data_IF_536110620386
#
_entry.id   IF_536110620386
#
_cell.length_a   1.000
_cell.length_b   1.000
_cell.length_c   1.000
_cell.angle_alpha   90.00
_cell.angle_beta   90.00
_cell.angle_gamma   90.00
#
_symmetry.space_group_name_H-M   'P 1'
#
loop_
_entity.id
_entity.type
_entity.pdbx_description
1 polymer ?
#
# COMPACT_ATOMS: atom_id res chain seq x y z
N UNK A 1 -15.20 -18.40 10.14
CA UNK A 1 -14.11 -17.75 9.22
C UNK A 1 -14.42 -16.72 8.51
N UNK A 2 -14.66 -15.24 8.15
CA UNK A 2 -15.00 -14.63 7.27
C UNK A 2 -14.46 -14.52 6.13
N UNK A 3 -15.42 -14.72 4.89
CA UNK A 3 -14.60 -15.11 3.57
C UNK A 3 -14.00 -13.98 3.35
N UNK A 4 -12.70 -13.86 2.88
CA UNK A 4 -12.17 -12.73 2.70
C UNK A 4 -12.81 -11.92 1.07
N UNK A 5 -13.63 -10.89 0.92
CA UNK A 5 -14.50 -10.29 0.69
C UNK A 5 -13.82 -9.44 -0.38
N UNK A 6 -13.29 -9.39 -2.00
CA UNK A 6 -13.11 -8.70 -2.94
C UNK A 6 -13.82 -7.34 -2.89
N UNK A 7 -12.82 -6.79 -2.29
CA UNK A 7 -13.03 -5.44 -2.62
C UNK A 7 -13.23 -4.33 -3.94
N UNK A 8 -14.33 -3.92 -4.40
CA UNK A 8 -14.78 -2.92 -5.50
C UNK A 8 -14.68 -1.76 -5.39
N UNK A 9 -14.83 -0.89 -4.09
CA UNK A 9 -14.56 0.27 -3.97
C UNK A 9 -13.70 0.51 -2.91
N UNK A 10 -13.16 1.82 -2.47
CA UNK A 10 -13.26 2.22 -1.30
C UNK A 10 -13.77 3.64 -1.03
N UNK A 11 -14.12 4.00 0.24
CA UNK A 11 -14.81 5.27 0.75
C UNK A 11 -14.00 5.68 1.46
N UNK A 12 -13.75 7.14 1.83
CA UNK A 12 -13.17 8.11 2.88
C UNK A 12 -14.01 7.95 4.16
N UNK A 13 -13.22 6.89 4.60
CA UNK A 13 -13.47 7.03 6.41
C UNK A 13 -12.99 8.33 7.29
N UNK A 14 -13.08 9.58 7.55
CA UNK A 14 -12.20 10.22 8.50
C UNK A 14 -11.64 11.31 7.45
N UNK A 15 -10.97 12.16 8.17
CA UNK A 15 -10.19 13.06 7.67
C UNK A 15 -8.97 12.92 6.59
N UNK A 16 -9.10 14.23 5.43
CA UNK A 16 -7.59 14.17 4.73
C UNK A 16 -6.13 15.13 5.31
N UNK A 17 -5.18 14.51 5.44
CA UNK A 17 -4.06 14.53 6.30
C UNK A 17 -2.86 15.33 4.81
N UNK A 18 -3.10 16.78 5.11
CA UNK A 18 -1.97 17.08 3.91
C UNK A 18 -0.70 17.32 4.50
N UNK A 19 0.93 16.66 4.30
CA UNK A 19 1.77 16.79 5.04
C UNK A 19 2.06 18.17 4.60
N UNK A 20 2.09 19.29 4.54
CA UNK A 20 1.87 20.49 3.83
C UNK A 20 3.71 20.66 4.79
N UNK A 21 4.36 21.80 3.97
CA UNK A 21 5.63 22.58 4.54
C UNK A 21 5.21 23.75 5.51
N UNK A 22 3.56 24.07 5.19
CA UNK A 22 3.99 25.27 6.05
C UNK A 22 2.95 24.40 7.39
N UNK A 23 3.98 25.02 8.66
CA UNK A 23 3.66 24.11 10.01
C UNK A 23 2.78 24.37 11.03
N UNK A 24 2.16 25.69 10.43
CA UNK A 24 0.99 26.28 11.24
C UNK A 24 -0.39 25.55 10.54
N UNK A 25 -0.25 25.21 9.42
CA UNK A 25 -1.67 24.59 8.67
C UNK A 25 -1.58 23.07 8.88
N UNK A 26 -0.31 22.60 9.10
CA UNK A 26 0.24 21.64 9.83
C UNK A 26 -0.34 21.09 10.95
N UNK A 27 0.05 21.84 12.03
CA UNK A 27 -0.37 22.49 13.09
C UNK A 27 -1.84 22.11 13.75
N UNK A 28 -2.55 22.72 12.90
CA UNK A 28 -3.86 23.18 12.68
C UNK A 28 -4.53 21.90 12.19
N UNK A 29 -3.79 21.15 11.22
CA UNK A 29 -4.93 19.56 11.20
C UNK A 29 -4.95 18.68 12.03
N UNK A 30 -3.24 18.82 12.80
CA UNK A 30 -3.28 17.46 13.57
C UNK A 30 -3.76 17.78 14.68
N UNK A 31 -4.09 19.15 15.67
CA UNK A 31 -4.42 19.36 16.83
C UNK A 31 -5.86 20.46 16.90
N UNK A 32 -5.73 20.96 16.11
CA UNK A 32 -7.09 21.74 15.58
C UNK A 32 -7.95 21.90 15.34
N UNK A 33 -8.41 20.42 14.56
CA UNK A 33 -9.23 20.24 13.98
C UNK A 33 -9.34 20.57 12.45
N UNK A 34 -8.56 21.20 12.17
CA UNK A 34 -8.54 22.00 10.73
C UNK A 34 -8.58 20.86 9.66
N UNK A 35 -9.84 21.23 8.48
CA UNK A 35 -9.72 20.53 7.57
C UNK A 35 -9.11 21.45 6.36
N UNK A 36 -8.17 21.30 5.25
CA UNK A 36 -8.05 21.73 4.22
C UNK A 36 -8.22 21.06 3.41
N UNK A 37 -8.78 22.44 2.43
CA UNK A 37 -9.50 21.63 1.02
C UNK A 37 -8.66 21.76 0.27
N UNK A 38 -8.67 20.46 -0.84
CA UNK A 38 -7.78 20.55 -2.26
C UNK A 38 -7.64 21.79 -3.04
N UNK A 39 -5.54 21.72 -2.88
CA UNK A 39 -5.38 22.49 -3.17
C UNK A 39 -4.13 22.04 -4.31
N UNK A 40 -3.90 21.83 -5.43
CA UNK A 40 -2.97 21.65 -6.29
C UNK A 40 -2.03 22.44 -6.71
N UNK A 41 -1.29 23.34 -5.54
CA UNK A 41 -0.47 24.01 -5.56
C UNK A 41 0.28 24.72 -4.28
N UNK A 42 -0.65 23.63 -3.46
CA UNK A 42 0.16 23.63 -2.18
C UNK A 42 1.30 23.06 -1.56
N UNK A 43 2.24 23.38 -1.32
CA UNK A 43 3.23 22.96 -1.06
C UNK A 43 3.41 21.90 -0.11
N UNK A 44 4.07 20.59 -0.68
CA UNK A 44 4.02 19.46 0.49
C UNK A 44 4.97 19.19 0.47
N UNK A 45 5.67 18.36 1.69
CA UNK A 45 6.67 17.61 1.79
C UNK A 45 7.15 16.38 1.48
N UNK A 46 8.09 16.63 0.58
CA UNK A 46 8.65 15.95 -0.38
C UNK A 46 9.59 14.78 0.36
N UNK A 47 10.58 13.75 -0.48
CA UNK A 47 11.68 13.36 0.10
C UNK A 47 11.22 12.56 1.68
N UNK A 48 9.92 12.09 2.04
CA UNK A 48 9.94 11.76 3.27
C UNK A 48 10.58 10.27 3.42
N UNK A 49 11.23 9.81 4.06
CA UNK A 49 11.51 8.66 4.32
C UNK A 49 10.99 7.92 5.11
N UNK A 50 11.25 6.28 5.51
CA UNK A 50 10.94 5.23 6.12
C UNK A 50 11.20 5.91 7.91
N UNK A 51 11.94 6.47 7.76
CA UNK A 51 12.93 6.99 9.07
C UNK A 51 11.85 8.54 9.79
N UNK A 52 11.31 8.75 8.71
CA UNK A 52 10.58 9.81 8.83
C UNK A 52 8.57 9.25 9.18
N UNK A 53 8.62 7.78 8.71
CA UNK A 53 7.50 7.66 9.50
C UNK A 53 7.61 6.90 10.34
N UNK A 54 8.57 5.90 10.50
CA UNK A 54 8.71 4.91 11.39
C UNK A 54 10.61 5.34 11.95
N UNK A 55 10.40 5.98 12.73
CA UNK A 55 11.87 6.06 13.37
C UNK A 55 12.28 4.71 14.10
N UNK A 56 13.78 4.49 14.07
CA UNK A 56 14.40 3.15 13.69
C UNK A 56 14.23 2.36 14.93
N UNK A 57 14.40 3.16 16.33
CA UNK A 57 13.74 2.87 17.68
C UNK A 57 12.02 2.83 18.21
N UNK A 58 11.03 2.77 17.42
CA UNK A 58 9.62 2.32 16.64
C UNK A 58 9.90 1.12 16.42
N UNK A 59 10.59 0.31 15.10
CA UNK A 59 10.47 -0.76 14.38
C UNK A 59 10.52 -2.31 15.27
N UNK A 60 10.79 -1.91 16.65
CA UNK A 60 10.70 -3.28 17.74
C UNK A 60 9.51 -3.75 17.49
N UNK A 61 8.84 -2.89 18.07
CA UNK A 61 7.00 -2.94 17.60
C UNK A 61 6.50 -3.13 16.20
N UNK A 62 5.99 -4.52 16.33
CA UNK A 62 5.11 -5.11 15.18
C UNK A 62 3.61 -5.50 15.60
N UNK A 63 3.18 -4.45 16.19
CA UNK A 63 1.78 -4.41 16.60
C UNK A 63 0.82 -3.48 16.10
N UNK A 64 -0.15 -3.15 17.16
CA UNK A 64 -0.82 -2.09 17.54
C UNK A 64 -0.48 -0.82 17.78
N UNK A 65 0.96 -0.86 18.61
CA UNK A 65 1.73 0.20 19.11
C UNK A 65 1.89 1.27 18.42
N UNK A 66 2.73 0.43 17.32
CA UNK A 66 3.25 1.36 15.39
C UNK A 66 2.37 2.37 15.42
N UNK A 67 0.68 2.09 15.05
CA UNK A 67 -0.04 3.04 15.05
C UNK A 67 -0.12 4.47 15.92
N UNK A 68 0.78 5.04 17.19
CA UNK A 68 0.68 5.68 18.10
C UNK A 68 2.51 6.29 17.69
N UNK A 69 3.43 5.81 16.77
CA UNK A 69 4.34 6.46 16.33
C UNK A 69 4.23 6.80 14.87
N UNK A 70 3.12 7.31 14.29
CA UNK A 70 3.31 7.05 12.81
C UNK A 70 3.44 8.61 12.69
N UNK A 71 4.28 8.63 11.79
CA UNK A 71 5.20 9.92 11.64
C UNK A 71 5.74 10.56 12.12
N UNK A 72 6.20 10.40 13.67
CA UNK A 72 7.10 11.31 14.10
C UNK A 72 8.07 11.49 14.40
N UNK A 73 8.72 10.80 13.60
CA UNK A 73 9.96 11.30 12.58
C UNK A 73 9.89 12.15 11.95
N UNK A 74 8.98 12.74 11.67
CA UNK A 74 9.01 13.60 10.03
C UNK A 74 9.39 14.71 11.03
N UNK A 75 10.29 15.49 9.59
CA UNK A 75 11.21 16.79 9.60
C UNK A 75 10.39 17.91 10.42
N UNK A 76 10.84 19.06 11.29
CA UNK A 76 10.20 20.03 12.17
C UNK A 76 9.77 19.68 13.24
N UNK A 77 9.75 18.04 13.38
CA UNK A 77 9.23 17.19 14.86
C UNK A 77 7.57 17.61 15.49
N UNK A 78 6.91 18.14 14.39
CA UNK A 78 5.56 18.67 14.72
C UNK A 78 4.36 17.18 14.80
N UNK A 79 4.43 16.18 14.58
CA UNK A 79 3.37 15.01 14.64
C UNK A 79 4.35 14.36 16.15
N UNK A 80 3.97 14.68 16.81
CA UNK A 80 3.48 13.74 18.41
C UNK A 80 3.39 12.84 18.12
N UNK A 81 3.46 12.24 19.37
CA UNK A 81 2.84 10.62 19.27
C UNK A 81 1.50 10.46 19.72
N UNK A 82 0.46 9.39 18.66
CA UNK A 82 -0.85 9.52 18.59
C UNK A 82 -1.29 10.51 17.97
N UNK A 83 -0.64 11.45 17.65
CA UNK A 83 -1.51 12.85 16.88
C UNK A 83 -2.02 12.45 15.58
N UNK A 84 -1.47 11.39 14.73
CA UNK A 84 -2.50 10.80 13.59
C UNK A 84 -3.45 9.61 13.51
N UNK A 85 -3.32 8.48 14.70
CA UNK A 85 -4.28 7.92 15.33
C UNK A 85 -5.13 8.72 15.69
N UNK A 86 -5.27 9.82 16.47
CA UNK A 86 -6.03 10.51 17.75
C UNK A 86 -6.72 11.28 16.12
N UNK A 87 -6.34 11.97 15.20
CA UNK A 87 -6.28 13.09 14.31
C UNK A 87 -7.42 12.40 13.44
N UNK A 88 -7.59 11.18 13.71
CA UNK A 88 -8.74 10.20 12.68
C UNK A 88 -8.65 10.74 10.71
N UNK A 89 -7.50 10.54 10.71
CA UNK A 89 -6.94 10.92 9.31
C UNK A 89 -7.17 9.34 8.22
N UNK A 90 -8.05 9.36 7.48
CA UNK A 90 -8.59 8.13 6.33
C UNK A 90 -7.27 8.01 5.21
N UNK A 91 -6.72 9.50 5.15
CA UNK A 91 -5.57 9.49 3.72
C UNK A 91 -4.80 10.48 4.29
N UNK A 92 -3.25 10.56 3.79
CA UNK A 92 -2.40 10.88 4.05
C UNK A 92 -1.82 11.33 2.24
N UNK A 93 -1.79 13.07 2.20
CA UNK A 93 -1.42 13.58 1.04
C UNK A 93 -0.24 13.93 1.15
N UNK A 94 1.01 13.87 0.52
CA UNK A 94 2.51 14.11 0.19
C UNK A 94 3.07 14.32 -0.82
N UNK A 95 4.49 14.68 -1.14
CA UNK A 95 4.85 15.68 -2.26
C UNK A 95 5.34 14.60 -3.07
N UNK A 96 6.79 14.62 -3.57
CA UNK A 96 7.61 13.99 -4.43
C UNK A 96 8.69 12.45 -2.97
N UNK A 97 8.45 11.70 -3.84
CA UNK A 97 9.41 10.33 -3.35
C UNK A 97 8.98 9.93 -1.70
N UNK A 98 7.75 9.87 -1.83
CA UNK A 98 6.84 9.19 -0.24
C UNK A 98 7.58 7.73 -0.66
N UNK A 99 8.13 7.51 1.07
CA UNK A 99 8.86 6.05 1.54
C UNK A 99 10.30 5.92 1.06
N UNK A 100 10.96 6.92 0.69
CA UNK A 100 12.37 6.34 0.48
C UNK A 100 12.88 5.93 1.42
N UNK A 101 14.23 5.76 1.49
CA UNK A 101 15.10 5.17 2.13
C UNK A 101 15.26 3.82 2.57
N UNK A 102 15.39 2.91 3.29
CA UNK A 102 15.40 1.88 3.71
C UNK A 102 14.23 1.05 3.93
N UNK A 103 14.20 -0.10 3.33
CA UNK A 103 12.81 -1.12 3.01
C UNK A 103 12.29 -1.35 4.72
N UNK A 104 11.32 -0.72 4.81
CA UNK A 104 10.58 -0.81 6.62
C UNK A 104 9.15 -1.17 6.08
N UNK A 105 8.72 -2.59 6.54
CA UNK A 105 7.32 -2.62 5.98
C UNK A 105 6.87 -1.75 7.19
N UNK A 106 6.80 -1.90 8.48
CA UNK A 106 6.74 -0.97 9.45
C UNK A 106 6.16 0.48 9.44
N UNK A 107 7.11 0.92 8.34
CA UNK A 107 6.75 2.57 8.27
C UNK A 107 4.60 2.13 7.09
N UNK A 108 4.12 2.00 6.19
CA UNK A 108 3.16 2.08 5.66
C UNK A 108 2.67 1.07 6.68
N UNK A 109 3.20 0.08 7.78
CA UNK A 109 2.11 -0.30 8.41
C UNK A 109 1.70 0.82 9.94
N UNK A 110 2.94 1.52 10.18
CA UNK A 110 2.21 2.65 11.44
C UNK A 110 0.55 3.08 10.63
N UNK A 111 0.73 3.33 8.94
CA UNK A 111 -0.26 4.37 8.58
C UNK A 111 -1.33 3.92 8.89
N UNK A 112 -1.24 2.45 8.18
CA UNK A 112 -2.55 0.99 8.35
C UNK A 112 -3.19 1.35 9.47
N UNK A 113 -2.12 1.12 10.89
CA UNK A 113 -2.66 0.97 11.99
C UNK A 113 -2.92 2.17 12.65
N UNK A 114 -2.67 3.23 12.25
CA UNK A 114 -3.05 4.44 12.51
C UNK A 114 -4.27 4.79 12.10
N UNK A 115 -5.21 4.12 11.38
CA UNK A 115 -6.27 3.93 10.76
C UNK A 115 -6.77 4.95 9.67
N UNK A 116 -5.46 5.25 8.63
CA UNK A 116 -5.15 5.11 7.51
C UNK A 116 -5.13 4.29 6.14
N UNK A 117 -6.20 4.58 5.14
CA UNK A 117 -6.77 3.88 4.44
C UNK A 117 -5.92 3.78 2.88
N UNK A 118 -5.86 5.76 2.44
CA UNK A 118 -4.91 5.72 1.35
C UNK A 118 -4.03 6.42 1.47
N UNK A 119 -2.67 6.54 0.61
CA UNK A 119 -1.64 7.25 0.53
C UNK A 119 -1.61 7.71 -0.69
N UNK A 120 -1.81 9.08 -1.09
CA UNK A 120 -1.53 9.91 -2.14
C UNK A 120 -0.48 10.68 -2.54
N UNK A 121 0.80 10.64 -2.94
CA UNK A 121 1.83 11.53 -3.37
C UNK A 121 1.85 11.73 -4.92
N UNK A 122 2.97 12.65 -5.04
CA UNK A 122 3.29 12.66 -6.57
C UNK A 122 4.02 11.78 -6.85
N UNK A 123 5.18 10.81 -6.59
CA UNK A 123 5.27 9.79 -6.49
C UNK A 123 5.98 9.45 -5.00
N UNK A 124 5.42 7.48 -5.43
CA UNK A 124 5.61 6.71 -4.45
C UNK A 124 6.58 5.60 -4.56
N UNK A 125 7.86 5.56 -3.84
CA UNK A 125 8.68 4.78 -4.12
C UNK A 125 8.59 3.48 -4.08
N UNK A 126 9.02 3.09 -5.15
CA UNK A 126 8.61 0.99 -5.23
C UNK A 126 8.86 0.39 -4.33
N UNK A 127 9.91 0.25 -3.32
CA UNK A 127 9.60 -0.70 -2.22
C UNK A 127 8.44 -0.55 -1.45
N UNK A 128 8.39 0.99 -0.64
CA UNK A 128 7.16 1.30 0.52
C UNK A 128 6.03 1.01 -0.62
N UNK A 129 5.73 1.14 -1.48
CA UNK A 129 4.79 1.20 -2.24
C UNK A 129 4.09 -0.65 -2.67
N UNK A 130 5.09 -1.43 -2.73
CA UNK A 130 4.80 -2.85 -3.11
C UNK A 130 4.61 -2.95 -0.81
N UNK A 131 4.97 -2.58 -0.39
CA UNK A 131 5.08 -2.77 1.19
C UNK A 131 3.30 -2.90 1.51
N UNK A 132 3.19 -1.33 0.86
CA UNK A 132 1.79 -0.84 1.46
C UNK A 132 0.75 -2.27 0.63
N UNK A 133 0.94 -2.45 -0.57
CA UNK A 133 0.09 -3.21 -1.48
C UNK A 133 0.20 -4.44 -0.37
N UNK A 134 1.01 -5.18 -0.16
CA UNK A 134 1.34 -6.35 0.56
C UNK A 134 0.50 -6.24 2.04
N UNK A 135 -0.16 -5.29 2.60
CA UNK A 135 -0.84 -5.21 4.07
C UNK A 135 -2.20 -4.77 3.93
N UNK A 136 -1.82 -4.03 2.55
CA UNK A 136 -3.40 -3.70 1.99
C UNK A 136 -3.76 -2.02 2.47
N UNK A 137 -2.96 -1.30 2.38
CA UNK A 137 -2.76 0.19 2.31
C UNK A 137 -3.05 0.45 1.28
N UNK A 138 -3.87 1.23 0.20
CA UNK A 138 -3.96 2.00 -1.04
C UNK A 138 -3.14 2.79 -1.07
N UNK A 139 -2.58 2.93 -2.72
CA UNK A 139 -1.71 4.10 -2.59
C UNK A 139 -1.94 4.47 -4.19
N UNK A 140 -1.72 5.96 -4.78
CA UNK A 140 -2.19 6.51 -6.05
C UNK A 140 -0.94 7.50 -5.95
N UNK A 141 -0.58 7.56 -7.55
CA UNK A 141 -0.04 9.08 -7.53
C UNK A 141 -1.00 10.06 -8.57
N UNK A 142 -2.13 9.85 -8.27
CA UNK A 142 -3.11 10.14 -9.32
C UNK A 142 -4.06 11.55 -8.09
N UNK A 143 -3.08 12.43 -8.01
CA UNK A 143 -3.65 14.29 -7.30
C UNK A 143 -5.22 14.12 -7.39
N UNK A 144 -5.99 13.77 -8.70
CA UNK A 144 -7.25 13.66 -9.18
C UNK A 144 -8.40 13.36 -8.10
N UNK A 145 -7.87 12.20 -7.70
CA UNK A 145 -8.59 11.29 -6.18
C UNK A 145 -9.09 12.04 -5.27
N UNK A 146 -8.26 13.41 -5.00
CA UNK A 146 -8.64 13.91 -3.73
C UNK A 146 -9.74 14.38 -3.41
N UNK A 147 -10.02 15.55 -4.71
CA UNK A 147 -11.76 15.60 -4.56
C UNK A 147 -12.64 15.49 -4.90
N UNK A 148 -12.46 13.89 -5.24
CA UNK A 148 -13.74 13.03 -5.43
C UNK A 148 -13.86 12.40 -3.96
N UNK A 149 -12.77 12.09 -2.88
CA UNK A 149 -12.62 11.92 -1.85
C UNK A 149 -13.12 12.99 -0.97
N UNK A 150 -12.92 13.98 -0.90
CA UNK A 150 -13.44 15.16 -0.37
C UNK A 150 -14.85 14.91 -0.55
N UNK A 151 -15.73 14.57 -1.39
CA UNK A 151 -16.88 15.07 -2.06
C UNK A 151 -18.08 13.50 -1.47
N UNK A 152 -16.82 12.79 -0.84
CA UNK A 152 -17.61 11.27 -0.32
C UNK A 152 -17.67 10.16 -1.51
N UNK A 153 -17.13 10.38 -2.73
CA UNK A 153 -17.57 9.21 -3.56
C UNK A 153 -16.48 8.18 -3.26
N UNK A 154 -17.20 6.89 -3.37
CA UNK A 154 -16.46 5.68 -3.44
C UNK A 154 -15.48 5.43 -4.72
N UNK A 155 -14.49 5.41 -4.83
CA UNK A 155 -13.53 5.59 -5.46
C UNK A 155 -13.47 4.04 -5.66
N UNK A 156 -13.72 3.29 -6.91
CA UNK A 156 -13.71 2.28 -7.31
C UNK A 156 -11.96 1.53 -7.55
N UNK A 157 -11.93 0.56 -6.48
CA UNK A 157 -10.69 -0.32 -6.59
C UNK A 157 -9.71 -0.27 -7.81
N UNK A 158 -9.89 -0.03 -8.96
CA UNK A 158 -9.23 -0.37 -10.17
C UNK A 158 -8.58 1.01 -10.57
N UNK A 159 -8.77 2.44 -9.75
CA UNK A 159 -7.97 3.21 -9.62
C UNK A 159 -6.71 3.26 -8.92
N UNK A 160 -6.81 2.30 -7.94
CA UNK A 160 -5.58 1.77 -7.46
C UNK A 160 -4.67 0.97 -8.09
N UNK A 161 -4.88 0.05 -8.98
CA UNK A 161 -4.56 -1.29 -9.26
C UNK A 161 -3.94 -1.04 -10.94
N UNK A 162 -4.29 0.37 -11.56
CA UNK A 162 -3.67 1.05 -12.94
C UNK A 162 -2.47 0.05 -12.94
N UNK A 163 -1.87 -0.20 -13.70
CA UNK A 163 -0.42 -0.20 -14.20
C UNK A 163 0.36 -1.58 -13.29
N UNK A 164 -0.89 -2.11 -12.50
CA UNK A 164 0.13 -3.05 -11.48
C UNK A 164 -0.05 -4.61 -12.60
N UNK A 165 1.14 -5.82 -12.15
CA UNK A 165 0.65 -6.65 -12.18
C UNK A 165 -0.41 -7.39 -11.77
N UNK A 166 -1.18 -8.47 -12.89
CA UNK A 166 -2.38 -9.27 -12.90
C UNK A 166 -2.28 -9.58 -11.19
N UNK A 167 -1.31 -10.00 -10.40
CA UNK A 167 -1.24 -10.79 -8.73
C UNK A 167 -1.05 -9.96 -7.89
N UNK A 168 -0.49 -8.59 -8.25
CA UNK A 168 -0.41 -7.56 -7.63
C UNK A 168 -1.49 -6.77 -7.23
N UNK A 169 -2.70 -6.62 -8.32
CA UNK A 169 -3.54 -6.19 -8.56
C UNK A 169 -4.84 -6.69 -7.48
N UNK A 170 -4.59 -8.40 -8.16
CA UNK A 170 -5.57 -9.26 -6.97
C UNK A 170 -5.22 -9.20 -5.44
N UNK A 171 -3.87 -9.13 -5.18
CA UNK A 171 -3.02 -9.16 -3.72
C UNK A 171 -3.98 -7.24 -3.02
N UNK A 172 -4.38 -6.39 -3.90
CA UNK A 172 -4.74 -5.29 -3.39
C UNK A 172 -6.05 -5.34 -3.33
N UNK A 173 -7.03 -6.00 -4.39
CA UNK A 173 -8.34 -6.23 -4.61
C UNK A 173 -8.30 -7.14 -3.28
N UNK A 174 -7.65 -7.99 -2.72
CA UNK A 174 -7.96 -8.65 -1.47
C UNK A 174 -7.54 -8.27 -0.34
N UNK A 175 -7.10 -7.01 -0.19
CA UNK A 175 -6.81 -6.41 1.31
C UNK A 175 -5.54 -6.52 1.34
N UNK A 176 -4.80 -7.33 0.82
CA UNK A 176 -3.42 -7.68 1.23
C UNK A 176 -3.23 -9.01 0.89
N UNK A 177 -1.98 -9.67 1.24
CA UNK A 177 -1.13 -10.85 1.19
C UNK A 177 -1.44 -11.54 1.66
N UNK A 178 -1.83 -11.60 2.85
CA UNK A 178 -2.42 -12.46 3.87
C UNK A 178 -3.97 -12.72 3.27
N UNK A 179 -5.08 -11.80 3.06
CA UNK A 179 -6.18 -11.88 2.74
C UNK A 179 -6.28 -12.79 1.32
N UNK A 180 -5.22 -12.33 0.57
CA UNK A 180 -5.11 -13.00 -1.20
C UNK A 180 -4.65 -14.62 -0.67
N UNK A 181 -3.79 -14.96 -0.11
CA UNK A 181 -3.34 -16.01 0.14
C UNK A 181 -3.98 -17.03 0.95
N UNK A 182 -4.98 -16.28 1.88
CA UNK A 182 -6.38 -17.07 2.80
C UNK A 182 -7.34 -17.53 1.41
N UNK A 183 -7.55 -16.73 0.39
CA UNK A 183 -8.39 -16.67 -0.97
C UNK A 183 -8.13 -18.27 -1.46
N UNK A 184 -6.95 -17.46 -1.94
CA UNK A 184 -5.92 -18.93 -2.59
C UNK A 184 -6.21 -20.26 -2.30
N UNK A 185 -5.96 -20.55 -0.66
CA UNK A 185 -6.26 -21.83 -0.37
C UNK A 185 -7.05 -22.55 0.28
N UNK A 186 -8.48 -21.45 0.02
CA UNK A 186 -10.19 -21.56 -0.03
C UNK A 186 -10.55 -22.21 -1.33
N UNK A 187 -9.37 -21.98 -2.33
CA UNK A 187 -9.80 -22.33 -3.78
C UNK A 187 -10.80 -20.97 -4.55
N UNK A 188 -10.94 -20.02 -3.58
CA UNK A 188 -11.40 -18.30 -4.09
C UNK A 188 -10.69 -18.38 -5.14
N UNK A 189 -9.40 -18.13 -5.08
CA UNK A 189 -8.82 -17.57 -6.00
C UNK A 189 -7.98 -19.08 -6.97
N UNK A 190 -8.12 -19.03 -8.18
CA UNK A 190 -7.42 -19.89 -9.10
C UNK A 190 -6.10 -19.27 -9.46
N UNK A 191 -4.84 -19.48 -9.07
CA UNK A 191 -3.65 -18.49 -9.75
C UNK A 191 -3.84 -18.70 -10.96
N UNK A 192 -3.40 -17.94 -12.15
CA UNK A 192 -3.03 -17.91 -13.18
C UNK A 192 -2.59 -19.12 -13.86
N UNK A 193 -2.74 -20.15 -14.70
CA UNK A 193 -1.92 -21.53 -15.15
C UNK A 193 -1.24 -20.74 -16.02
N UNK A 194 0.50 -21.26 -16.22
CA UNK A 194 0.90 -21.34 -17.22
C UNK A 194 0.65 -22.18 -18.26
N UNK A 195 0.08 -21.42 -19.73
CA UNK A 195 0.80 -22.15 -21.00
C UNK A 195 1.15 -21.84 -21.92
N UNK A 196 2.60 -21.59 -21.71
CA UNK A 196 3.56 -21.75 -22.12
C UNK A 196 3.90 -23.17 -22.72
N UNK A 197 3.55 -23.31 -23.76
CA UNK A 197 4.30 -24.83 -24.34
C UNK A 197 5.76 -24.97 -24.57
N UNK A 198 5.58 -26.10 -24.53
CA UNK A 198 7.26 -26.62 -24.22
C UNK A 198 8.00 -26.28 -25.14
N UNK A 199 9.51 -25.67 -24.98
CA UNK A 199 10.52 -24.75 -26.10
C UNK A 199 12.05 -25.25 -25.16
N UNK A 200 12.67 -24.49 -26.05
CA UNK A 200 14.23 -24.28 -25.31
C UNK A 200 14.26 -23.20 -24.19
N UNK A 201 14.99 -23.76 -23.12
CA UNK A 201 15.01 -22.48 -21.86
C UNK A 201 16.25 -22.41 -22.04
N UNK A 202 16.14 -20.98 -21.04
CA UNK A 202 17.30 -20.71 -20.31
C UNK A 202 17.85 -21.50 -18.84
N UNK A 203 18.47 -21.66 -18.54
CA UNK A 203 18.70 -21.98 -16.75
C UNK A 203 17.89 -21.21 -16.16
N UNK A 204 17.97 -20.53 -15.83
CA UNK A 204 16.72 -19.96 -14.92
C UNK A 204 15.46 -20.19 -15.07
N UNK A 205 14.57 -20.04 -16.75
CA UNK A 205 13.66 -20.94 -16.83
C UNK A 205 13.61 -22.13 -16.93
N UNK A 206 14.82 -22.97 -16.78
CA UNK A 206 14.63 -24.27 -16.52
C UNK A 206 13.82 -24.80 -14.74
N UNK A 207 14.71 -23.74 -13.89
CA UNK A 207 15.03 -23.80 -12.51
C UNK A 207 13.17 -23.16 -12.22
N UNK A 208 12.72 -22.17 -12.44
CA UNK A 208 11.62 -22.14 -12.71
C UNK A 208 10.76 -22.81 -13.03
N UNK A 209 10.77 -22.95 -13.97
CA UNK A 209 9.92 -23.86 -14.79
C UNK A 209 9.71 -25.22 -13.47
N UNK A 210 10.92 -25.64 -13.30
CA UNK A 210 10.48 -27.03 -12.03
C UNK A 210 9.64 -26.83 -10.77
N UNK A 211 10.23 -25.27 -10.34
CA UNK A 211 9.58 -25.14 -9.43
C UNK A 211 8.14 -24.32 -9.56
N UNK A 212 7.62 -24.16 -10.34
CA UNK A 212 6.03 -23.37 -10.93
C UNK A 212 4.79 -24.27 -10.54
N UNK A 213 4.03 -23.80 -9.49
CA UNK A 213 3.18 -24.73 -9.21
C UNK A 213 2.22 -25.17 -10.63
N UNK A 214 2.51 -26.14 -10.80
CA UNK A 214 1.36 -26.73 -12.30
C UNK A 214 -0.14 -26.95 -11.35
N UNK A 215 -0.75 -27.27 -10.27
CA UNK A 215 -1.82 -27.37 -9.84
C UNK A 215 -1.98 -26.56 -8.57
N UNK A 216 -2.74 -26.09 -7.96
CA UNK A 216 -2.43 -25.25 -6.90
C UNK A 216 -3.24 -26.09 -5.71
N UNK A 217 -4.40 -27.09 -6.52
CA UNK A 217 -5.20 -27.64 -5.78
C UNK A 217 -4.63 -28.92 -5.02
N UNK A 218 -3.34 -29.51 -6.19
CA UNK A 218 -2.99 -30.83 -5.58
C UNK A 218 -1.42 -30.40 -4.89
N UNK A 219 -0.71 -29.37 -5.21
CA UNK A 219 0.18 -28.82 -4.90
C UNK A 219 1.34 -28.99 -5.98
N UNK A 220 0.75 -30.00 -7.26
CA UNK A 220 2.07 -30.40 -8.06
C UNK A 220 3.00 -29.41 -8.41
N UNK A 221 4.34 -29.46 -8.22
CA UNK A 221 5.48 -28.58 -9.26
C UNK A 221 5.28 -28.85 -10.50
N UNK A 222 5.80 -28.24 -11.64
CA UNK A 222 6.74 -28.72 -12.81
C UNK A 222 5.46 -28.00 -13.89
N UNK A 223 6.04 -27.28 -14.43
CA UNK A 223 5.33 -26.62 -15.90
C UNK A 223 6.06 -26.97 -16.77
N UNK A 224 5.95 -27.76 -18.53
CA UNK A 224 6.48 -27.24 -19.46
C UNK A 224 7.55 -26.97 -19.81
N UNK A 225 6.96 -25.20 -19.64
CA UNK A 225 7.89 -24.17 -20.05
C UNK A 225 7.62 -23.15 -19.53
N UNK A 226 8.57 -22.10 -19.47
CA UNK A 226 8.00 -20.66 -18.87
C UNK A 226 8.82 -19.67 -19.99
N UNK A 227 8.00 -18.50 -19.94
CA UNK A 227 9.03 -17.14 -20.69
C UNK A 227 8.79 -15.96 -19.53
N UNK A 228 9.44 -15.37 -20.17
CA UNK A 228 9.31 -13.70 -19.43
C UNK A 228 7.67 -13.03 -19.98
N UNK A 229 7.33 -12.37 -18.81
CA UNK A 229 5.53 -12.44 -18.68
C UNK A 229 4.74 -13.22 -18.07
N UNK A 230 5.16 -14.37 -17.76
CA UNK A 230 4.43 -15.60 -17.33
C UNK A 230 4.44 -15.02 -15.68
N UNK A 231 2.72 -15.52 -15.35
CA UNK A 231 2.58 -14.98 -13.92
C UNK A 231 2.36 -16.37 -13.40
N UNK A 232 3.16 -16.86 -12.55
CA UNK A 232 3.67 -18.05 -11.70
C UNK A 232 3.32 -17.59 -10.20
N UNK A 233 3.23 -19.19 -9.44
CA UNK A 233 3.44 -19.54 -7.83
C UNK A 233 4.47 -20.47 -7.86
#
# INVERSE_FOLDING_TARGET
MTTSQKRTSVQLKGRILYLTEDPAQLKAQLYDGASLPFDEHRKLVDNISTDELTPGWVCYYYDETLARYCLVGLRGGQIKQDAIKNGGFGVIVSGLSKGCGSSRETAPYSELKAGVQIVIAKNIEKIYGQNCQNIGLLTSTDVSLIPRLESGEAIPIEEFTKGLDPIAAEVVRHGGLFAYNQARLQGVIVPPMVTTAARPMTLCEKIIAKSAIADAKTGRLGVPAVKPGDALF
#
